data_IF_626973474588
#
_entry.id   IF_626973474588
#
_cell.length_a   1.000
_cell.length_b   1.000
_cell.length_c   1.000
_cell.angle_alpha   90.00
_cell.angle_beta   90.00
_cell.angle_gamma   90.00
#
_symmetry.space_group_name_H-M   'P 1'
#
loop_
_entity.id
_entity.type
_entity.pdbx_description
1 polymer ?
#
# COMPACT_ATOMS: atom_id res chain seq x y z
N UNK A 1 4.12 3.59 11.42
CA UNK A 1 4.88 4.51 12.32
C UNK A 1 4.59 4.49 14.13
N UNK A 2 3.25 4.87 14.16
CA UNK A 2 2.46 4.30 15.17
C UNK A 2 1.51 3.27 15.55
N UNK A 3 1.28 2.26 14.80
CA UNK A 3 1.20 1.59 14.96
C UNK A 3 1.06 0.70 13.63
N UNK A 4 1.98 -0.72 13.84
CA UNK A 4 2.22 -1.65 12.60
C UNK A 4 1.48 -3.01 12.65
N UNK A 5 0.44 -2.82 13.53
CA UNK A 5 -0.33 -4.54 13.26
C UNK A 5 -1.55 -3.68 12.26
N UNK A 6 -1.49 -2.07 11.81
CA UNK A 6 -2.29 -1.79 10.91
C UNK A 6 -2.08 -1.95 9.70
N UNK A 7 -0.47 -2.06 9.37
CA UNK A 7 -0.10 -2.23 7.69
C UNK A 7 -0.96 -3.06 6.86
N UNK A 8 -1.10 -4.31 7.36
CA UNK A 8 -1.60 -5.32 6.83
C UNK A 8 -3.67 -4.86 6.18
N UNK A 9 -4.10 -3.99 6.92
CA UNK A 9 -5.28 -3.33 6.22
C UNK A 9 -5.23 -2.03 5.53
N UNK A 10 -3.91 -1.51 5.97
CA UNK A 10 -3.88 -0.23 4.54
C UNK A 10 -3.18 -0.93 3.36
N UNK A 11 -2.13 -1.85 3.82
CA UNK A 11 -1.48 -2.36 2.33
C UNK A 11 -2.77 -3.16 1.22
N UNK A 12 -3.81 -3.87 2.18
CA UNK A 12 -4.94 -4.35 1.28
C UNK A 12 -5.69 -2.70 0.39
N UNK A 13 -5.83 -1.48 0.56
CA UNK A 13 -6.47 -0.79 0.18
C UNK A 13 -6.04 0.14 -0.43
N UNK A 14 -4.35 0.26 -0.27
CA UNK A 14 -3.84 1.44 -1.02
C UNK A 14 -2.21 0.82 -1.26
N UNK A 15 -1.97 1.42 -2.54
CA UNK A 15 -0.51 1.65 -3.18
C UNK A 15 0.24 2.38 -3.48
N UNK A 16 1.83 2.07 -3.38
CA UNK A 16 2.44 3.33 -3.71
C UNK A 16 1.89 4.70 -4.61
N UNK A 17 1.58 3.95 -6.16
CA UNK A 17 0.93 4.75 -6.76
C UNK A 17 -0.51 5.52 -6.79
N UNK A 18 -0.90 5.40 -5.43
CA UNK A 18 -2.16 6.12 -5.39
C UNK A 18 -1.73 7.12 -4.65
N UNK A 19 -0.73 7.30 -3.84
CA UNK A 19 0.12 8.60 -3.68
C UNK A 19 0.13 9.74 -4.37
N UNK A 20 -0.45 10.69 -4.23
CA UNK A 20 -0.20 12.16 -5.13
C UNK A 20 1.10 12.34 -5.10
N UNK A 21 2.15 12.71 -4.27
CA UNK A 21 3.41 13.48 -4.27
C UNK A 21 4.38 11.87 -4.02
N UNK A 22 5.93 12.73 -5.14
CA UNK A 22 6.60 11.78 -4.79
C UNK A 22 7.15 11.50 -3.49
N UNK A 23 7.37 12.03 -2.49
CA UNK A 23 8.14 11.49 -1.22
C UNK A 23 7.39 10.69 -0.42
N UNK A 24 5.47 11.00 -0.25
CA UNK A 24 5.02 9.81 0.15
C UNK A 24 4.74 8.66 -0.31
N UNK A 25 4.68 8.44 -1.72
CA UNK A 25 5.45 6.82 -2.70
C UNK A 25 6.61 6.28 -1.92
N UNK A 26 7.59 7.27 -1.92
CA UNK A 26 9.01 6.76 -1.56
C UNK A 26 8.93 6.15 -0.38
N UNK A 27 7.99 6.80 1.01
CA UNK A 27 7.90 6.43 2.27
C UNK A 27 6.82 5.31 2.50
N UNK A 28 6.07 5.29 1.60
CA UNK A 28 5.24 4.06 1.62
C UNK A 28 5.88 2.87 1.18
N UNK A 29 6.73 2.65 0.11
CA UNK A 29 7.41 1.82 -0.66
C UNK A 29 8.51 1.41 0.20
N UNK A 30 8.63 2.53 1.10
CA UNK A 30 10.41 1.88 2.23
C UNK A 30 9.62 0.58 3.54
N UNK A 31 8.50 1.58 3.91
CA UNK A 31 7.46 0.44 4.74
C UNK A 31 7.03 -0.35 4.31
N UNK A 32 6.62 -0.45 3.32
CA UNK A 32 6.38 -1.83 2.55
C UNK A 32 7.93 -3.09 2.63
N UNK A 33 8.68 -2.34 2.36
CA UNK A 33 10.33 -2.96 2.54
C UNK A 33 10.61 -3.60 3.68
N UNK A 34 10.98 -2.56 4.51
CA UNK A 34 10.78 -2.80 5.89
C UNK A 34 10.10 -3.84 6.46
N UNK A 35 8.66 -4.18 6.40
CA UNK A 35 7.48 -4.93 6.57
C UNK A 35 8.12 -6.47 6.21
N UNK A 36 8.63 -6.84 4.53
CA UNK A 36 8.94 -7.80 4.22
C UNK A 36 10.52 -8.10 4.70
N UNK A 37 11.27 -7.11 5.27
CA UNK A 37 12.24 -7.77 5.85
C UNK A 37 12.04 -7.70 7.29
N UNK A 38 10.79 -7.79 7.69
CA UNK A 38 10.61 -8.32 9.31
C UNK A 38 10.87 -7.13 10.50
N UNK A 39 11.26 -5.97 9.78
CA UNK A 39 11.43 -4.61 10.81
C UNK A 39 10.63 -3.93 11.43
N UNK A 40 10.57 -3.45 12.00
CA UNK A 40 9.71 -2.62 12.61
C UNK A 40 9.33 -0.87 11.77
N UNK A 41 8.04 -0.35 11.54
CA UNK A 41 8.09 0.48 10.95
C UNK A 41 7.84 1.53 12.16
N UNK A 42 8.98 2.22 12.52
CA UNK A 42 8.90 3.17 13.42
C UNK A 42 9.85 4.56 12.70
N UNK A 43 9.60 6.31 13.15
CA UNK A 43 10.53 6.61 12.99
C UNK A 43 12.13 6.60 12.79
N UNK A 44 12.53 6.30 13.46
CA UNK A 44 13.90 6.31 13.39
C UNK A 44 14.38 4.79 12.65
N UNK A 45 13.90 4.06 12.55
CA UNK A 45 14.02 2.38 11.48
C UNK A 45 13.30 3.32 10.16
N UNK A 46 12.44 3.90 9.73
CA UNK A 46 12.25 4.41 8.72
C UNK A 46 13.32 5.18 7.61
N UNK A 47 13.85 6.21 8.86
CA UNK A 47 14.52 6.88 8.60
C UNK A 47 16.21 6.72 8.39
N UNK A 48 16.79 5.58 9.16
CA UNK A 48 17.78 5.37 8.86
C UNK A 48 17.91 4.44 7.46
N UNK A 49 16.72 3.61 7.38
CA UNK A 49 16.44 2.95 5.89
C UNK A 49 16.46 3.89 4.58
N UNK A 50 16.09 5.07 5.19
CA UNK A 50 15.44 6.13 3.59
C UNK A 50 17.38 6.63 3.45
N UNK A 51 18.05 6.86 4.60
CA UNK A 51 19.32 7.24 4.73
C UNK A 51 20.34 6.34 3.65
N UNK A 52 20.45 4.76 4.31
CA UNK A 52 21.08 4.12 3.52
C UNK A 52 21.00 3.72 2.08
N UNK A 53 19.89 4.04 1.77
CA UNK A 53 19.08 4.06 -0.10
C UNK A 53 19.61 5.43 -0.45
N UNK A 54 20.10 6.61 0.45
CA UNK A 54 20.19 7.89 -0.20
C UNK A 54 19.14 9.13 -0.22
N UNK A 55 17.85 8.33 0.00
CA UNK A 55 16.81 8.75 0.00
C UNK A 55 16.26 9.98 0.89
N UNK A 56 17.07 9.93 2.23
CA UNK A 56 16.10 10.80 3.30
C UNK A 56 16.07 12.03 2.72
N UNK A 57 17.10 12.87 2.07
CA UNK A 57 16.83 13.77 1.42
C UNK A 57 15.55 14.38 0.71
N UNK A 58 15.61 13.47 -0.35
CA UNK A 58 14.59 13.76 -1.15
C UNK A 58 13.04 13.13 -0.90
N UNK A 59 12.71 12.80 0.31
CA UNK A 59 11.38 12.85 1.16
C UNK A 59 11.35 14.14 1.71
N UNK A 60 12.18 15.03 1.86
CA UNK A 60 11.72 16.16 3.02
C UNK A 60 12.93 15.49 4.12
N UNK A 61 13.66 15.10 4.62
CA UNK A 61 14.49 14.50 5.47
C UNK A 61 14.01 14.48 6.93
N UNK A 62 14.19 14.24 7.97
CA UNK A 62 13.90 13.81 8.97
C UNK A 62 12.98 14.23 9.71
N UNK A 63 13.33 15.86 9.52
CA UNK A 63 12.33 16.71 9.75
C UNK A 63 10.68 16.48 9.17
N UNK A 64 10.88 16.39 8.43
CA UNK A 64 9.90 15.78 7.46
C UNK A 64 8.54 14.62 7.98
N UNK A 65 9.55 13.54 8.21
CA UNK A 65 8.79 12.16 8.73
C UNK A 65 8.34 12.32 10.66
N UNK A 66 9.26 13.56 10.99
CA UNK A 66 8.70 13.56 12.60
C UNK A 66 7.54 14.71 12.68
N UNK A 67 7.21 15.53 11.66
CA UNK A 67 6.14 16.42 11.49
C UNK A 67 4.97 15.37 10.92
N UNK A 68 4.85 14.63 10.22
CA UNK A 68 3.75 13.37 10.00
C UNK A 68 3.89 12.75 11.43
N UNK A 69 4.74 12.43 11.92
CA UNK A 69 4.10 11.48 12.92
C UNK A 69 3.62 12.12 14.03
N UNK A 70 4.38 13.78 14.34
CA UNK A 70 3.34 14.52 15.44
C UNK A 70 1.92 14.64 14.62
N UNK A 71 1.73 15.26 13.61
CA UNK A 71 0.46 15.17 13.16
C UNK A 71 -0.30 14.38 12.88
N UNK A 72 -0.43 13.39 13.45
CA UNK A 72 -1.08 12.20 13.23
C UNK A 72 -1.21 11.18 14.56
N UNK A 73 -2.22 12.19 15.21
CA UNK A 73 -2.53 11.94 16.62
C UNK A 73 -3.06 10.37 17.02
N UNK A 74 -3.81 10.20 16.28
CA UNK A 74 -4.34 8.59 16.21
C UNK A 74 -4.48 7.68 15.08
N UNK A 75 -4.37 6.41 14.92
CA UNK A 75 -4.39 5.45 13.77
C UNK A 75 -6.21 4.85 13.41
N UNK A 76 -6.52 5.24 14.68
CA UNK A 76 -8.09 4.68 14.77
C UNK A 76 -8.95 4.56 13.46
N UNK A 77 -8.64 5.81 12.82
CA UNK A 77 -9.40 6.29 11.12
C UNK A 77 -8.60 5.62 9.91
N UNK A 78 -7.50 4.44 10.12
CA UNK A 78 -6.58 4.82 9.19
C UNK A 78 -7.30 4.16 7.77
N UNK A 79 -7.86 3.23 8.03
CA UNK A 79 -8.67 2.51 6.84
C UNK A 79 -9.67 3.93 6.09
N UNK A 80 -10.31 4.54 6.95
CA UNK A 80 -11.25 5.51 6.02
C UNK A 80 -9.95 6.39 5.34
N UNK A 81 -9.04 7.10 5.78
CA UNK A 81 -8.13 7.80 5.11
C UNK A 81 -7.19 7.21 4.03
N UNK A 82 -6.95 5.74 4.54
CA UNK A 82 -6.70 4.89 3.12
C UNK A 82 -7.73 4.60 2.04
N UNK A 83 -8.82 4.62 2.35
CA UNK A 83 -10.01 4.33 1.27
C UNK A 83 -9.90 6.14 0.90
N UNK A 84 -9.91 6.84 1.12
CA UNK A 84 -9.77 8.31 1.07
C UNK A 84 -8.72 8.63 -0.34
N UNK A 85 -7.38 8.26 -0.16
CA UNK A 85 -6.38 8.40 -1.04
C UNK A 85 -6.45 7.19 -2.11
N UNK A 86 -7.12 6.06 -1.71
CA UNK A 86 -7.60 5.63 -2.85
C UNK A 86 -8.25 6.23 -3.99
N UNK A 87 -9.76 6.53 -3.76
CA UNK A 87 -10.75 7.11 -4.25
C UNK A 87 -10.11 8.56 -4.83
N UNK A 88 -9.33 9.12 -4.49
CA UNK A 88 -8.50 10.11 -5.14
C UNK A 88 -7.75 9.84 -6.13
N UNK A 89 -6.76 8.79 -5.98
CA UNK A 89 -6.08 8.17 -7.26
C UNK A 89 -6.74 7.59 -7.92
N UNK A 90 -8.09 7.12 -8.31
CA UNK A 90 -9.15 6.63 -9.07
C UNK A 90 -9.21 7.82 -10.05
N UNK A 91 -10.07 8.78 -9.02
CA UNK A 91 -10.40 10.09 -10.21
C UNK A 91 -8.90 10.27 -10.62
N UNK A 92 -8.10 10.73 -10.34
CA UNK A 92 -6.48 11.42 -10.51
C UNK A 92 -6.47 10.40 -12.00
N UNK A 93 -7.06 8.69 -11.99
CA UNK A 93 -6.44 7.81 -13.53
C UNK A 93 -7.41 7.89 -14.43
N UNK A 94 -8.52 8.07 -13.92
CA UNK A 94 -9.86 8.41 -14.69
C UNK A 94 -9.84 10.05 -16.13
N UNK A 95 -9.46 10.92 -15.17
CA UNK A 95 -8.92 11.93 -15.99
C UNK A 95 -7.33 11.85 -16.53
N UNK A 96 -6.16 10.99 -16.48
CA UNK A 96 -5.25 10.84 -17.22
C UNK A 96 -5.36 9.91 -18.64
N UNK A 97 -6.60 8.78 -18.60
CA UNK A 97 -7.29 8.23 -19.16
C UNK A 97 -8.06 8.61 -20.18
N UNK A 98 -9.22 10.02 -19.70
CA UNK A 98 -9.72 10.53 -20.15
C UNK A 98 -8.98 11.67 -21.22
N UNK A 99 -8.12 12.47 -20.71
CA UNK A 99 -6.91 12.77 -21.83
C UNK A 99 -6.20 11.91 -23.03
N UNK A 100 -5.55 10.95 -22.20
CA UNK A 100 -5.25 10.17 -23.74
C UNK A 100 -5.98 9.69 -24.75
N UNK A 101 -7.54 9.15 -24.83
CA UNK A 101 -8.36 9.06 -25.12
C UNK A 101 -8.80 10.06 -26.50
N UNK A 102 -8.64 11.44 -25.74
CA UNK A 102 -9.17 12.79 -26.05
C UNK A 102 -7.96 13.14 -27.06
N UNK A 103 -6.34 13.37 -26.57
CA UNK A 103 -5.72 13.34 -27.73
C UNK A 103 -5.41 12.29 -28.92
N UNK A 104 -5.74 10.87 -28.66
CA UNK A 104 -5.71 9.97 -29.72
C UNK A 104 -6.84 10.53 -30.63
N UNK A 105 -8.31 10.52 -30.47
CA UNK A 105 -8.97 11.44 -31.16
C UNK A 105 -8.62 12.68 -31.82
N UNK A 106 -7.99 13.79 -31.02
CA UNK A 106 -7.33 15.04 -32.24
C UNK A 106 -6.42 14.54 -32.85
N UNK A 107 -5.55 13.42 -32.73
CA UNK A 107 -4.79 13.14 -33.56
C UNK A 107 -4.03 11.62 -33.57
N UNK A 108 -5.19 10.69 -34.60
CA UNK A 108 -5.18 9.35 -34.87
C UNK A 108 -4.22 8.43 -34.78
N UNK A 109 -3.18 9.27 -35.69
CA UNK A 109 -1.96 8.68 -36.41
C UNK A 109 -1.55 7.45 -37.25
N UNK A 110 -2.68 7.90 -37.77
CA UNK A 110 -3.22 6.67 -39.43
C UNK A 110 -4.17 5.67 -38.33
N UNK A 111 -4.05 5.85 -37.70
CA UNK A 111 -5.40 4.48 -36.72
C UNK A 111 -7.10 4.82 -37.29
N UNK A 112 -7.71 3.70 -37.70
CA UNK A 112 -9.09 3.87 -38.23
C UNK A 112 -10.21 3.74 -36.62
N UNK A 113 -11.12 4.33 -36.95
CA UNK A 113 -11.76 4.62 -35.77
C UNK A 113 -12.27 3.51 -34.86
N UNK A 114 -11.98 1.98 -35.69
CA UNK A 114 -12.36 0.72 -34.57
C UNK A 114 -11.30 0.57 -33.86
N UNK A 115 -9.62 0.97 -34.24
CA UNK A 115 -8.37 0.76 -33.32
C UNK A 115 -8.70 2.01 -32.13
N UNK A 116 -9.58 3.32 -32.70
CA UNK A 116 -9.50 4.50 -31.27
C UNK A 116 -10.47 4.27 -30.35
N UNK A 117 -11.48 3.11 -30.68
CA UNK A 117 -12.47 2.32 -29.75
C UNK A 117 -11.98 1.58 -28.91
N UNK A 118 -11.06 0.50 -29.81
CA UNK A 118 -10.56 -0.57 -28.81
C UNK A 118 -9.47 0.04 -28.31
N UNK A 119 -8.71 0.77 -28.30
CA UNK A 119 -7.91 1.57 -27.20
C UNK A 119 -8.52 2.33 -25.98
N UNK A 120 -9.71 2.85 -26.43
CA UNK A 120 -10.48 3.15 -25.02
C UNK A 120 -11.38 2.79 -24.29
N UNK A 121 -11.76 1.68 -25.11
CA UNK A 121 -12.35 0.58 -24.10
C UNK A 121 -11.10 -0.07 -23.22
N UNK A 122 -9.51 -0.78 -23.75
CA UNK A 122 -8.65 -1.12 -23.65
C UNK A 122 -8.31 -0.69 -22.02
N UNK A 123 -7.88 1.17 -22.34
CA UNK A 123 -7.89 2.38 -20.89
C UNK A 123 -8.73 2.51 -20.45
N UNK A 124 -9.85 2.59 -20.42
CA UNK A 124 -11.22 2.57 -19.48
C UNK A 124 -11.21 1.64 -18.60
N UNK A 125 -10.62 0.05 -18.83
CA UNK A 125 -10.98 -1.05 -18.53
C UNK A 125 -9.79 -1.68 -17.64
N UNK A 126 -8.50 -0.85 -17.81
CA UNK A 126 -7.62 -0.78 -16.57
C UNK A 126 -8.11 -0.12 -15.10
N UNK A 127 -8.64 0.99 -16.11
CA UNK A 127 -8.86 1.84 -14.32
C UNK A 127 -9.69 0.75 -13.65
N UNK A 128 -10.86 0.10 -14.68
CA UNK A 128 -11.64 -1.23 -13.58
C UNK A 128 -10.62 -1.96 -12.97
N UNK A 129 -10.25 -2.87 -13.79
CA UNK A 129 -9.16 -3.94 -12.81
C UNK A 129 -8.73 -3.58 -12.25
N UNK A 130 -7.64 -2.25 -12.05
CA UNK A 130 -6.91 -1.32 -10.69
C UNK A 130 -7.89 -1.35 -9.32
N UNK A 131 -9.20 -1.42 -9.81
CA UNK A 131 -10.16 -1.87 -8.76
C UNK A 131 -10.44 -3.37 -7.99
N UNK A 132 -10.27 -3.74 -9.33
CA UNK A 132 -10.67 -5.44 -9.00
C UNK A 132 -9.33 -6.36 -8.21
N UNK A 133 -8.16 -6.46 -8.76
CA UNK A 133 -7.02 -6.99 -8.90
C UNK A 133 -7.11 -6.81 -7.08
N UNK A 134 -7.34 -5.52 -6.60
CA UNK A 134 -6.56 -5.25 -4.79
C UNK A 134 -7.97 -5.81 -4.30
N UNK A 135 -9.47 -6.42 -4.43
CA UNK A 135 -10.09 -7.32 -3.70
C UNK A 135 -9.66 -8.97 -3.36
N UNK A 136 -9.22 -9.13 -4.53
CA UNK A 136 -7.92 -9.93 -4.25
C UNK A 136 -6.97 -10.17 -3.26
N UNK A 137 -7.13 -9.62 -2.74
CA UNK A 137 -5.06 -9.96 -1.37
C UNK A 137 -5.64 -11.63 -1.73
N UNK A 138 -3.91 -11.93 -1.25
CA UNK A 138 -3.66 -13.32 -1.58
C UNK A 138 -4.73 -14.22 -0.52
N UNK A 139 -5.26 -14.93 -1.12
CA UNK A 139 -6.07 -15.70 0.10
C UNK A 139 -5.06 -16.24 1.27
N UNK A 140 -5.50 -16.15 2.23
CA UNK A 140 -4.93 -16.60 3.17
C UNK A 140 -4.19 -17.83 3.34
N UNK A 141 -3.16 -18.53 2.90
CA UNK A 141 -3.03 -19.62 3.55
C UNK A 141 -2.46 -19.84 4.50
N UNK A 142 -3.35 -19.94 5.55
CA UNK A 142 -3.46 -20.07 6.91
C UNK A 142 -4.81 -20.94 7.45
N UNK A 143 -3.95 -22.10 7.66
CA UNK A 143 -4.47 -22.95 8.75
C UNK A 143 -3.69 -23.77 9.74
N UNK A 144 -2.76 -23.32 10.11
CA UNK A 144 -2.06 -24.28 10.97
C UNK A 144 -3.24 -24.86 12.16
N UNK A 145 -3.86 -25.75 11.74
CA UNK A 145 -5.06 -26.06 12.89
C UNK A 145 -4.82 -27.60 12.50
N UNK A 146 -4.36 -28.75 13.73
CA UNK A 146 -4.04 -29.90 13.43
C UNK A 146 -3.16 -30.47 14.67
N UNK A 147 -3.60 -30.85 15.87
CA UNK A 147 -3.06 -31.86 16.97
C UNK A 147 -1.59 -31.49 17.40
N UNK A 148 -1.27 -31.84 18.63
CA UNK A 148 -1.95 -32.60 19.66
C UNK A 148 -1.85 -32.15 21.25
N UNK A 149 -2.71 -32.16 21.79
CA UNK A 149 -2.43 -32.08 23.10
C UNK A 149 -1.26 -32.64 24.29
N UNK A 150 -1.09 -32.67 25.40
CA UNK A 150 0.02 -33.20 26.27
C UNK A 150 1.15 -32.63 26.52
N UNK A 151 1.58 -32.89 27.47
CA UNK A 151 1.73 -33.02 29.11
C UNK A 151 2.46 -31.82 29.44
N UNK A 152 1.47 -31.08 31.02
CA UNK A 152 2.21 -30.67 32.17
C UNK A 152 1.47 -30.87 33.00
N UNK A 153 2.28 -32.11 33.56
CA UNK A 153 2.50 -32.39 35.48
C UNK A 153 3.70 -32.80 35.74
N UNK A 154 4.46 -31.92 36.20
CA UNK A 154 5.64 -32.54 37.26
C UNK A 154 4.55 -32.26 38.88
N UNK A 155 5.62 -32.46 39.85
CA UNK A 155 4.85 -32.57 41.39
C UNK A 155 3.80 -33.74 41.61
N UNK A 156 3.75 -34.51 43.02
CA UNK A 156 4.94 -34.89 44.11
C UNK A 156 5.42 -36.07 44.39
N UNK A 157 6.17 -36.91 45.26
CA UNK A 157 6.08 -38.16 45.98
C UNK A 157 5.30 -37.46 47.51
N UNK A 158 5.03 -38.92 48.00
CA UNK A 158 4.83 -39.15 49.49
C UNK A 158 4.46 -40.36 49.87
N UNK A 159 5.23 -41.19 50.69
CA UNK A 159 4.65 -42.02 51.59
C UNK A 159 3.66 -43.14 51.28
N UNK A 160 3.62 -44.18 52.32
CA UNK A 160 3.70 -45.35 52.82
C UNK A 160 3.91 -46.40 52.77
#
# INVERSE_FOLDING_TARGET
MLDNERWDDVAERVVTDDFYTRPHRHIFTEMARLQESGSPIDLITLAESLERQGQLESVGGFAYLAELSKNTPSAANISAYADIVRERAVVRDMISVANEIAEAGFDPQGRNSDELLDLAESRVFKIAESRANKDEGPKKHCRSAGRHRLAYRATVPAAA
#
